data_IF_146001102321
#
_entry.id   IF_146001102321
#
_cell.length_a   1.000
_cell.length_b   1.000
_cell.length_c   1.000
_cell.angle_alpha   90.00
_cell.angle_beta   90.00
_cell.angle_gamma   90.00
#
_symmetry.space_group_name_H-M   'P 1'
#
loop_
_entity.id
_entity.type
_entity.pdbx_description
1 polymer ?
#
# COMPACT_ATOMS: atom_id res chain seq x y z
N UNK A 1 -18.48 -25.23 4.40
CA UNK A 1 -17.98 -24.62 3.29
C UNK A 1 -19.31 -23.99 2.49
N UNK A 2 -19.78 -22.61 2.27
CA UNK A 2 -19.97 -22.29 1.04
C UNK A 2 -19.70 -21.28 0.66
N UNK A 3 -19.14 -21.95 -0.77
CA UNK A 3 -18.92 -20.42 -2.34
C UNK A 3 -18.92 -19.34 -1.99
N UNK A 4 -17.60 -18.80 -2.00
CA UNK A 4 -16.87 -17.57 -2.52
C UNK A 4 -17.85 -17.05 -3.85
N UNK A 5 -18.77 -16.39 -3.09
CA UNK A 5 -19.60 -15.27 -4.20
C UNK A 5 -18.68 -14.17 -4.57
N UNK A 6 -17.83 -14.52 -6.02
CA UNK A 6 -17.14 -13.56 -6.53
C UNK A 6 -18.03 -12.19 -7.05
N UNK A 7 -17.67 -11.20 -6.37
CA UNK A 7 -18.64 -9.90 -6.75
C UNK A 7 -17.68 -9.81 -8.27
N UNK A 8 -17.99 -10.27 -9.34
CA UNK A 8 -16.85 -9.89 -10.41
C UNK A 8 -18.11 -9.03 -11.74
N UNK A 9 -18.79 -8.68 -11.27
CA UNK A 9 -19.54 -8.21 -12.52
C UNK A 9 -19.04 -6.23 -12.26
N UNK A 10 -19.18 -5.78 -11.63
CA UNK A 10 -18.89 -4.73 -11.23
C UNK A 10 -17.55 -4.19 -11.55
N UNK A 11 -16.37 -4.61 -11.04
CA UNK A 11 -15.38 -4.60 -11.75
C UNK A 11 -15.16 -4.11 -13.23
N UNK A 12 -16.32 -5.14 -14.04
CA UNK A 12 -15.85 -4.97 -15.50
C UNK A 12 -16.38 -3.93 -16.13
N UNK A 13 -17.50 -2.97 -15.81
CA UNK A 13 -18.40 -1.77 -15.60
C UNK A 13 -17.42 -0.72 -15.64
N UNK A 14 -16.26 -0.66 -14.55
CA UNK A 14 -15.35 0.18 -14.78
C UNK A 14 -14.45 0.30 -15.71
N UNK A 15 -13.93 -1.23 -16.07
CA UNK A 15 -12.85 -1.20 -16.76
C UNK A 15 -14.29 -0.69 -18.75
N UNK A 16 -15.02 -1.19 -18.71
CA UNK A 16 -15.56 -0.35 -19.78
C UNK A 16 -16.09 0.73 -20.10
N UNK A 17 -16.62 1.34 -18.60
CA UNK A 17 -16.37 2.85 -19.06
C UNK A 17 -15.36 3.42 -19.10
N UNK A 18 -14.52 3.67 -18.43
CA UNK A 18 -12.77 4.11 -19.12
C UNK A 18 -12.92 3.72 -20.82
N UNK A 19 -13.30 2.58 -21.43
CA UNK A 19 -13.61 2.94 -23.40
C UNK A 19 -14.51 3.36 -23.55
N UNK A 20 -14.94 4.39 -22.86
CA UNK A 20 -16.39 5.15 -23.29
C UNK A 20 -15.50 6.93 -23.29
N UNK A 21 -14.73 7.15 -22.89
CA UNK A 21 -13.91 8.73 -22.69
C UNK A 21 -13.08 8.65 -23.92
N UNK A 22 -13.19 7.54 -24.94
CA UNK A 22 -12.28 7.27 -26.65
C UNK A 22 -13.25 8.31 -27.34
N UNK A 23 -14.18 9.64 -26.96
CA UNK A 23 -14.61 10.17 -27.81
C UNK A 23 -14.11 11.42 -27.81
N UNK A 24 -12.99 11.58 -29.19
CA UNK A 24 -12.58 12.84 -29.50
C UNK A 24 -11.66 13.39 -28.39
N UNK A 25 -10.30 12.96 -29.03
CA UNK A 25 -9.08 13.57 -28.84
C UNK A 25 -9.27 15.09 -29.41
N UNK A 26 -9.00 15.99 -28.41
CA UNK A 26 -9.45 17.36 -29.35
C UNK A 26 -8.07 17.58 -29.73
N UNK A 27 -7.19 18.37 -31.24
CA UNK A 27 -7.40 18.67 -32.50
C UNK A 27 -5.66 19.06 -31.40
N UNK A 28 -5.63 19.77 -30.59
CA UNK A 28 -4.59 20.10 -29.18
C UNK A 28 -4.08 19.28 -28.28
N UNK A 29 -4.35 17.89 -28.49
CA UNK A 29 -3.91 16.68 -27.31
C UNK A 29 -2.15 16.94 -27.50
N UNK A 30 -1.97 16.76 -26.39
CA UNK A 30 -0.09 16.85 -26.82
C UNK A 30 0.34 15.46 -27.19
N UNK A 31 1.33 15.98 -28.65
CA UNK A 31 1.64 14.67 -28.68
C UNK A 31 2.23 13.40 -27.71
N UNK A 32 1.14 12.33 -27.84
CA UNK A 32 2.09 10.72 -26.93
C UNK A 32 3.71 10.86 -26.91
N UNK A 33 3.84 11.17 -26.11
CA UNK A 33 5.25 10.58 -25.28
C UNK A 33 5.68 9.12 -26.22
N UNK A 34 6.74 9.11 -26.53
CA UNK A 34 7.53 7.55 -27.14
C UNK A 34 7.17 6.89 -25.87
N UNK A 35 7.44 5.70 -25.93
CA UNK A 35 7.87 4.41 -24.73
C UNK A 35 9.23 4.97 -24.49
N UNK A 36 9.79 5.31 -24.99
CA UNK A 36 11.43 5.33 -24.64
C UNK A 36 11.06 7.11 -23.85
N UNK A 37 10.84 7.57 -24.17
CA UNK A 37 10.18 8.92 -23.08
C UNK A 37 9.61 8.68 -21.78
N UNK A 38 8.64 7.90 -22.03
CA UNK A 38 8.08 7.47 -20.71
C UNK A 38 9.09 6.52 -19.62
N UNK A 39 9.57 5.59 -20.39
CA UNK A 39 10.98 4.84 -19.61
C UNK A 39 11.85 5.61 -19.02
N UNK A 40 12.23 6.62 -19.80
CA UNK A 40 13.08 7.32 -19.20
C UNK A 40 12.71 8.55 -18.27
N UNK A 41 11.50 8.94 -18.03
CA UNK A 41 10.92 9.18 -17.28
C UNK A 41 10.82 8.89 -15.67
N UNK A 42 10.24 7.31 -16.27
CA UNK A 42 9.46 6.34 -15.04
C UNK A 42 11.10 6.05 -14.38
N UNK A 43 12.01 6.32 -14.76
CA UNK A 43 13.51 5.79 -14.35
C UNK A 43 13.88 6.69 -13.34
N UNK A 44 13.82 8.48 -13.98
CA UNK A 44 13.82 9.44 -12.81
C UNK A 44 12.90 9.26 -11.89
N UNK A 45 11.83 8.71 -12.14
CA UNK A 45 10.24 9.28 -11.00
C UNK A 45 10.66 8.33 -9.72
N UNK A 46 11.85 7.60 -9.49
CA UNK A 46 12.16 7.45 -7.97
C UNK A 46 11.85 8.31 -7.03
N UNK A 47 10.39 7.99 -6.32
CA UNK A 47 9.79 8.82 -5.36
C UNK A 47 10.32 8.15 -4.06
N UNK A 48 10.91 8.52 -3.90
CA UNK A 48 11.66 7.95 -2.71
C UNK A 48 11.31 9.03 -1.50
N UNK A 49 10.47 10.09 -1.67
CA UNK A 49 9.78 10.57 -0.65
C UNK A 49 8.43 9.81 -0.60
N UNK A 50 7.86 9.08 -0.96
CA UNK A 50 6.98 7.86 -0.77
C UNK A 50 7.31 6.69 -0.30
N UNK A 51 8.44 6.59 -0.50
CA UNK A 51 9.62 5.44 0.24
C UNK A 51 9.75 5.20 1.22
N UNK A 52 10.60 7.12 2.12
CA UNK A 52 10.52 6.89 2.95
C UNK A 52 9.78 7.73 3.98
N UNK A 53 8.52 8.28 3.61
CA UNK A 53 6.69 8.09 4.33
C UNK A 53 6.80 6.84 4.88
N UNK A 54 6.42 6.07 3.92
CA UNK A 54 6.28 4.82 4.12
C UNK A 54 7.15 4.07 5.08
N UNK A 55 8.68 3.74 4.75
CA UNK A 55 9.13 3.47 6.09
C UNK A 55 9.17 3.92 7.49
N UNK A 56 8.62 5.58 7.26
CA UNK A 56 8.50 5.87 8.62
C UNK A 56 7.47 5.73 9.10
N UNK A 57 6.37 5.17 8.68
CA UNK A 57 4.82 4.98 9.07
C UNK A 57 5.12 3.15 9.75
N UNK A 58 5.66 2.93 9.12
CA UNK A 58 5.99 1.54 9.37
C UNK A 58 7.24 1.24 11.22
N UNK A 59 7.93 1.51 11.17
CA UNK A 59 8.87 1.93 12.20
C UNK A 59 7.92 2.71 13.20
N UNK A 60 7.00 4.12 12.89
CA UNK A 60 6.24 4.21 14.29
C UNK A 60 5.01 3.17 14.68
N UNK A 61 4.30 2.45 14.19
CA UNK A 61 3.49 1.89 13.94
C UNK A 61 4.68 0.27 14.65
N UNK A 62 5.27 0.08 14.47
CA UNK A 62 5.93 -1.10 14.72
C UNK A 62 6.35 -0.15 16.51
N UNK A 63 7.05 0.86 16.89
CA UNK A 63 7.38 1.47 18.07
C UNK A 63 5.79 1.78 19.01
N UNK A 64 4.91 1.97 18.41
CA UNK A 64 3.24 1.62 19.59
C UNK A 64 3.13 0.46 19.77
N UNK A 65 3.36 -0.53 19.08
CA UNK A 65 3.14 -1.69 19.46
C UNK A 65 3.90 -2.35 20.53
N UNK A 66 5.39 -2.07 20.46
CA UNK A 66 6.33 -2.65 21.82
C UNK A 66 5.96 -1.56 22.94
N UNK A 67 5.64 -0.26 22.32
CA UNK A 67 5.48 0.67 23.84
C UNK A 67 4.46 -0.36 24.63
N UNK A 68 3.04 -0.54 23.74
CA UNK A 68 2.10 -1.61 24.20
C UNK A 68 2.31 -2.80 25.08
N UNK A 69 2.89 -3.29 24.54
CA UNK A 69 4.02 -4.63 25.14
C UNK A 69 4.46 -4.37 26.33
N UNK A 70 4.88 -2.94 26.32
CA UNK A 70 6.19 -2.69 27.58
C UNK A 70 4.80 -2.41 28.84
N UNK A 71 3.89 -1.51 28.08
CA UNK A 71 3.25 -1.44 29.25
C UNK A 71 1.81 -2.71 29.98
N UNK A 72 1.98 -3.48 29.32
CA UNK A 72 1.28 -4.53 29.60
C UNK A 72 2.17 -5.56 30.47
N UNK A 73 3.58 -5.50 30.14
CA UNK A 73 4.51 -6.07 31.02
C UNK A 73 4.32 -5.48 32.86
N UNK A 74 4.51 -3.77 32.35
CA UNK A 74 4.53 -3.44 33.67
C UNK A 74 3.05 -3.33 34.29
N UNK A 75 2.33 -3.37 33.97
CA UNK A 75 0.95 -3.96 34.40
C UNK A 75 0.89 -5.07 35.02
N UNK A 76 2.13 -6.26 34.44
CA UNK A 76 1.80 -7.55 35.32
C UNK A 76 0.38 -8.43 34.73
N UNK A 77 0.16 -7.71 33.46
CA UNK A 77 -1.02 -8.38 32.61
C UNK A 77 -0.77 -10.13 32.20
N UNK A 78 -1.58 -10.67 31.78
CA UNK A 78 -1.02 -11.53 30.94
C UNK A 78 -1.06 -11.79 29.85
N UNK A 79 0.24 -12.55 29.29
CA UNK A 79 1.23 -12.58 28.64
C UNK A 79 1.00 -12.91 27.03
N UNK A 80 -0.34 -13.52 27.02
CA UNK A 80 -1.21 -13.71 25.67
C UNK A 80 -0.62 -12.04 24.17
N UNK A 81 -1.21 -11.03 25.20
CA UNK A 81 -1.91 -10.23 24.28
C UNK A 81 -0.40 -9.52 23.84
N UNK A 82 0.60 -9.71 25.44
CA UNK A 82 1.99 -8.98 24.91
C UNK A 82 2.76 -9.70 23.51
N UNK A 83 2.55 -10.68 23.79
CA UNK A 83 3.50 -11.86 22.84
C UNK A 83 2.68 -11.69 21.40
N UNK A 84 1.15 -11.33 21.38
CA UNK A 84 0.41 -11.06 19.75
C UNK A 84 1.69 -9.24 19.50
N UNK A 85 1.28 -8.54 20.17
CA UNK A 85 1.79 -6.98 19.66
C UNK A 85 3.28 -7.03 19.40
N UNK A 86 4.37 -8.02 20.11
CA UNK A 86 5.62 -8.29 19.88
C UNK A 86 5.63 -8.85 18.23
N UNK A 87 5.20 -9.80 18.02
CA UNK A 87 5.14 -10.81 16.52
C UNK A 87 4.60 -9.85 15.49
N UNK A 88 3.49 -8.88 16.33
CA UNK A 88 3.34 -8.22 15.04
C UNK A 88 3.80 -6.61 14.88
N UNK A 89 4.87 -6.50 16.22
CA UNK A 89 5.68 -5.54 15.49
C UNK A 89 6.67 -5.77 14.53
N UNK A 90 7.26 -7.58 14.98
CA UNK A 90 8.51 -7.80 13.65
C UNK A 90 7.57 -8.12 12.69
N UNK A 91 6.62 -8.62 12.42
CA UNK A 91 5.99 -8.60 10.59
C UNK A 91 6.26 -7.72 10.25
N UNK A 92 6.08 -5.99 10.93
CA UNK A 92 6.38 -4.62 10.24
C UNK A 92 7.65 -4.62 10.04
N UNK A 93 8.65 -4.90 10.97
CA UNK A 93 10.03 -4.92 10.97
C UNK A 93 10.33 -5.38 9.79
N UNK A 94 10.06 -6.92 9.40
CA UNK A 94 10.34 -7.60 8.29
C UNK A 94 9.50 -7.28 6.65
N UNK A 95 8.52 -6.11 6.65
CA UNK A 95 7.96 -5.58 5.59
C UNK A 95 8.83 -4.44 5.19
N UNK A 96 10.01 -4.00 6.03
CA UNK A 96 10.93 -2.95 5.73
C UNK A 96 12.53 -3.60 5.27
N UNK A 97 12.37 -4.45 5.15
CA UNK A 97 13.71 -5.00 4.97
C UNK A 97 13.45 -5.90 3.99
#
# INVERSE_FOLDING_TARGET
>A
MPASRLALPTALAALLALAGCGGVVAGDAPALLTTDAIAARAADAQDTTRGTRAASELAWRGAQLRARAEQIRRASLPNAERSDLLRRADALKQQQD
#
